data_IF_758202529235
#
_entry.id   IF_758202529235
#
_cell.length_a   1.000
_cell.length_b   1.000
_cell.length_c   1.000
_cell.angle_alpha   90.00
_cell.angle_beta   90.00
_cell.angle_gamma   90.00
#
_symmetry.space_group_name_H-M   'P 1'
#
loop_
_entity.id
_entity.type
_entity.pdbx_description
1 polymer ?
#
# COMPACT_ATOMS: atom_id res chain seq x y z
N UNK A 1 -17.58 -20.11 -8.74
CA UNK A 1 -16.05 -20.00 -8.87
C UNK A 1 -15.52 -19.65 -7.23
N UNK A 2 -14.37 -20.04 -6.15
CA UNK A 2 -13.88 -19.60 -5.29
C UNK A 2 -13.10 -18.50 -5.50
N UNK A 3 -12.69 -17.30 -4.42
CA UNK A 3 -12.16 -16.49 -5.39
C UNK A 3 -10.85 -16.24 -3.90
N UNK A 4 -9.40 -15.75 -4.02
CA UNK A 4 -8.73 -15.91 -2.76
C UNK A 4 -8.38 -13.96 -3.49
N UNK A 5 -8.16 -13.53 -2.18
CA UNK A 5 -7.65 -11.86 -2.13
C UNK A 5 -6.28 -11.70 -1.60
N UNK A 6 -5.50 -10.63 -2.52
CA UNK A 6 -4.22 -10.99 -2.45
C UNK A 6 -3.98 -8.90 -2.00
N UNK A 7 -3.29 -8.67 -0.90
CA UNK A 7 -3.47 -7.46 -0.44
C UNK A 7 -1.96 -6.99 -0.39
N UNK A 8 -1.58 -6.20 -1.59
CA UNK A 8 -0.32 -6.03 -1.89
C UNK A 8 0.19 -4.44 -2.90
N UNK A 9 1.53 -4.29 -3.25
CA UNK A 9 2.11 -3.24 -3.74
C UNK A 9 2.40 -3.12 -4.96
N UNK A 10 3.29 -4.57 -5.21
CA UNK A 10 4.17 -5.00 -6.25
C UNK A 10 5.37 -3.98 -6.89
N UNK A 11 6.24 -3.39 -5.90
CA UNK A 11 6.77 -2.40 -6.45
C UNK A 11 8.33 -2.85 -6.43
N UNK A 12 8.96 -3.45 -7.02
CA UNK A 12 8.33 -3.70 -8.65
C UNK A 12 7.56 -5.45 -8.23
N UNK A 13 6.91 -6.07 -9.17
CA UNK A 13 6.09 -7.75 -9.16
C UNK A 13 7.36 -8.22 -9.02
N UNK A 14 7.94 -9.35 -8.35
CA UNK A 14 8.93 -10.20 -8.19
C UNK A 14 8.71 -11.43 -7.54
N UNK A 15 9.81 -12.74 -7.93
CA UNK A 15 9.93 -13.85 -7.75
C UNK A 15 9.48 -14.61 -6.39
N UNK A 16 9.25 -13.63 -5.62
CA UNK A 16 8.84 -13.57 -3.97
C UNK A 16 6.97 -13.80 -4.08
N UNK A 17 6.73 -12.40 -4.93
CA UNK A 17 5.39 -12.25 -5.21
C UNK A 17 4.75 -13.57 -6.39
N UNK A 18 5.36 -13.80 -7.20
CA UNK A 18 4.98 -15.25 -7.67
C UNK A 18 4.65 -16.38 -7.25
N UNK A 19 6.04 -16.84 -5.90
CA UNK A 19 5.47 -17.62 -5.10
C UNK A 19 4.76 -17.54 -4.26
N UNK A 20 4.54 -16.36 -3.36
CA UNK A 20 2.98 -16.10 -2.71
C UNK A 20 1.57 -16.64 -3.11
N UNK A 21 2.02 -15.55 -4.27
CA UNK A 21 0.17 -15.86 -5.35
C UNK A 21 -0.04 -17.69 -5.72
N UNK A 22 1.04 -18.04 -6.01
CA UNK A 22 0.89 -20.26 -6.07
C UNK A 22 0.77 -20.24 -5.02
N UNK A 23 1.45 -20.25 -3.85
CA UNK A 23 1.10 -20.49 -2.46
C UNK A 23 -0.05 -20.48 -1.99
N UNK A 24 -0.77 -19.01 -2.24
CA UNK A 24 -2.15 -18.49 -1.47
C UNK A 24 -3.28 -19.50 -2.47
N UNK A 25 -3.06 -19.77 -3.78
CA UNK A 25 -3.66 -20.52 -4.50
C UNK A 25 -3.94 -22.05 -4.04
N UNK A 26 -2.57 -22.30 -4.23
CA UNK A 26 -3.16 -23.72 -3.63
C UNK A 26 -3.29 -24.04 -2.17
N UNK A 27 -3.44 -23.12 -1.02
CA UNK A 27 -3.69 -23.36 0.05
C UNK A 27 -4.86 -22.93 0.07
N UNK A 28 -5.62 -22.15 -0.70
CA UNK A 28 -6.87 -21.68 -0.78
C UNK A 28 -7.78 -22.42 -1.42
N UNK A 29 -7.16 -23.28 -2.52
CA UNK A 29 -7.65 -24.29 -3.69
C UNK A 29 -8.97 -22.90 -4.64
N UNK A 30 -7.83 -21.93 -4.40
CA UNK A 30 -9.24 -20.54 -5.50
C UNK A 30 -8.88 -21.14 -6.77
N UNK A 31 -9.96 -20.70 -7.22
CA UNK A 31 -10.35 -21.08 -8.75
C UNK A 31 -9.91 -19.41 -9.36
N UNK A 32 -9.81 -18.27 -8.85
CA UNK A 32 -9.34 -16.95 -9.20
C UNK A 32 -8.61 -15.99 -8.06
N UNK A 33 -7.75 -15.50 -8.64
CA UNK A 33 -6.90 -14.89 -8.04
C UNK A 33 -6.62 -13.04 -8.04
N UNK A 34 -7.50 -12.62 -6.66
CA UNK A 34 -7.75 -11.37 -7.23
C UNK A 34 -6.42 -10.29 -5.95
N UNK A 35 -6.14 -9.50 -6.81
CA UNK A 35 -5.21 -8.52 -6.08
C UNK A 35 -5.84 -7.22 -5.80
N UNK A 36 -5.65 -6.67 -4.40
CA UNK A 36 -5.91 -5.37 -4.37
C UNK A 36 -4.58 -4.42 -4.07
N UNK A 37 -4.56 -3.81 -4.91
CA UNK A 37 -3.17 -3.46 -4.91
C UNK A 37 -2.95 -1.79 -4.75
N UNK A 38 -2.22 -1.34 -3.79
CA UNK A 38 -1.62 0.21 -4.32
C UNK A 38 -1.48 1.04 -4.96
N UNK A 39 -1.96 2.46 -5.61
CA UNK A 39 -2.16 2.92 -6.63
C UNK A 39 -0.83 3.45 -6.54
N UNK A 40 -0.46 4.93 -6.68
CA UNK A 40 0.61 5.37 -7.16
C UNK A 40 1.60 5.74 -6.34
N UNK A 41 0.97 6.05 -5.26
CA UNK A 41 1.25 5.91 -4.17
C UNK A 41 1.46 4.75 -2.88
N UNK A 42 2.43 4.53 -1.48
CA UNK A 42 2.18 3.01 -1.31
C UNK A 42 2.17 3.22 0.19
N UNK A 43 2.02 1.90 1.25
CA UNK A 43 1.65 2.01 2.22
C UNK A 43 2.79 3.04 3.15
N UNK A 44 4.15 2.98 3.31
CA UNK A 44 4.94 3.42 3.17
C UNK A 44 5.08 4.60 3.00
N UNK A 45 4.19 5.46 2.14
CA UNK A 45 4.28 6.81 1.67
C UNK A 45 5.25 6.97 0.15
N UNK A 46 5.82 5.63 -0.34
CA UNK A 46 6.85 6.02 -1.18
C UNK A 46 6.23 6.22 -2.89
N UNK A 47 7.12 6.55 -3.61
CA UNK A 47 5.97 6.56 -4.94
C UNK A 47 6.49 4.96 -5.45
N UNK A 48 5.32 4.42 -6.58
CA UNK A 48 5.83 3.04 -6.76
C UNK A 48 6.95 3.44 -8.05
N UNK A 49 7.54 2.66 -8.12
CA UNK A 49 8.94 2.59 -9.50
C UNK A 49 8.10 3.13 -11.03
N UNK A 50 7.18 2.17 -10.50
CA UNK A 50 6.17 2.64 -11.82
C UNK A 50 4.89 2.51 -11.43
N UNK A 51 4.00 3.17 -13.03
CA UNK A 51 2.42 3.30 -12.53
C UNK A 51 2.07 2.21 -12.42
N UNK A 52 0.51 1.99 -11.25
CA UNK A 52 -0.29 1.31 -11.40
C UNK A 52 -1.00 0.28 -12.39
N UNK A 53 -1.18 1.03 -13.69
CA UNK A 53 -1.34 0.27 -14.91
C UNK A 53 -0.17 -1.06 -15.19
N UNK A 54 1.20 -0.51 -15.23
CA UNK A 54 1.85 -1.54 -16.05
C UNK A 54 1.94 -2.07 -14.92
N UNK A 55 2.49 -2.03 -13.42
CA UNK A 55 2.35 -3.13 -11.83
C UNK A 55 0.98 -4.15 -12.41
N UNK A 56 -0.14 -3.49 -12.72
CA UNK A 56 -1.55 -4.50 -12.73
C UNK A 56 -0.94 -5.36 -14.34
N UNK A 57 -0.21 -4.77 -15.40
CA UNK A 57 -0.04 -5.65 -16.77
C UNK A 57 0.92 -6.85 -16.25
N UNK A 58 1.93 -5.97 -15.25
CA UNK A 58 2.76 -7.12 -15.06
C UNK A 58 2.13 -8.68 -13.63
N UNK A 59 1.53 -8.09 -13.14
CA UNK A 59 0.60 -9.26 -12.38
C UNK A 59 -0.64 -10.06 -13.04
N UNK A 60 -1.02 -9.39 -13.99
CA UNK A 60 -2.12 -10.32 -14.59
C UNK A 60 -1.71 -11.44 -15.36
N UNK A 61 -0.17 -10.83 -15.96
CA UNK A 61 0.33 -12.08 -16.77
C UNK A 61 1.15 -12.98 -15.77
N UNK A 62 1.67 -12.85 -14.82
CA UNK A 62 1.69 -13.40 -13.30
C UNK A 62 1.30 -14.41 -13.04
N UNK A 63 -0.26 -14.40 -13.51
CA UNK A 63 -0.95 -15.52 -12.81
C UNK A 63 -2.59 -14.74 -11.69
N UNK A 64 -2.39 -12.71 -11.67
CA UNK A 64 -3.39 -12.60 -11.16
C UNK A 64 -4.51 -12.41 -12.33
N UNK A 65 -5.60 -12.54 -11.49
CA UNK A 65 -6.74 -12.96 -12.42
C UNK A 65 -7.76 -11.47 -12.37
N UNK A 66 -7.88 -10.69 -11.49
CA UNK A 66 -8.38 -8.83 -11.38
C UNK A 66 -7.03 -9.05 -10.92
N UNK A 67 -7.00 -7.19 -11.03
CA UNK A 67 -6.47 -6.58 -10.18
C UNK A 67 -7.71 -5.34 -9.80
N UNK A 68 -7.56 -5.05 -8.61
CA UNK A 68 -8.23 -3.72 -8.19
C UNK A 68 -7.42 -2.51 -7.43
N UNK A 69 -7.73 -1.71 -7.73
CA UNK A 69 -6.61 -0.02 -7.03
C UNK A 69 -7.26 -0.72 -5.50
N UNK A 70 -6.47 -0.46 -4.48
CA UNK A 70 -6.66 0.27 -2.95
C UNK A 70 -6.58 2.05 -2.99
N UNK A 71 -8.00 2.45 -2.94
CA UNK A 71 -7.96 3.80 -2.98
C UNK A 71 -6.58 4.34 -1.74
N UNK A 72 -6.08 5.40 -2.43
CA UNK A 72 -4.88 6.21 -2.17
C UNK A 72 -5.10 6.84 -0.40
N UNK A 73 -6.95 6.81 0.21
CA UNK A 73 -7.12 7.47 0.97
C UNK A 73 -6.68 6.35 2.44
N UNK A 74 -7.17 4.83 1.63
CA UNK A 74 -6.68 3.87 2.48
C UNK A 74 -5.25 3.36 2.14
N UNK A 75 -4.51 3.25 1.19
CA UNK A 75 -3.11 2.61 0.17
C UNK A 75 -1.95 3.41 1.54
N UNK A 76 -2.14 4.71 1.64
CA UNK A 76 -1.04 5.64 2.12
C UNK A 76 -1.08 6.17 3.48
N UNK A 77 -1.51 4.94 4.47
CA UNK A 77 -1.36 5.06 5.78
C UNK A 77 -1.24 3.74 6.69
N UNK A 78 -1.40 3.98 7.75
CA UNK A 78 -1.06 3.28 8.89
C UNK A 78 -1.62 1.65 8.93
N UNK A 79 -1.04 0.56 9.03
CA UNK A 79 -1.80 -1.10 9.03
C UNK A 79 -3.16 -1.01 9.41
N UNK A 80 -3.27 -0.71 10.24
CA UNK A 80 -5.04 -0.80 10.63
C UNK A 80 -6.20 -0.40 9.10
N UNK A 81 -5.54 1.04 9.27
CA UNK A 81 -6.50 1.50 8.18
C UNK A 81 -5.61 1.58 6.63
N UNK A 82 -4.95 0.76 6.48
CA UNK A 82 -4.93 0.33 5.11
C UNK A 82 -5.10 -1.36 4.88
N UNK A 83 -5.38 -1.82 6.29
CA UNK A 83 -5.59 -3.12 6.01
C UNK A 83 -7.38 -3.13 5.81
N UNK A 84 -7.91 -1.78 6.61
CA UNK A 84 -9.14 -1.98 6.63
C UNK A 84 -10.26 -1.62 4.95
N UNK A 85 -9.30 -0.66 4.25
CA UNK A 85 -9.71 -0.30 2.70
C UNK A 85 -9.78 -1.31 1.69
N UNK A 86 -8.59 -2.25 2.22
CA UNK A 86 -7.78 -3.77 1.22
C UNK A 86 -8.75 -4.49 1.51
N UNK A 87 -9.67 -4.67 2.69
CA UNK A 87 -10.67 -5.83 3.40
C UNK A 87 -11.95 -5.32 2.45
N UNK A 88 -12.23 -4.24 2.83
CA UNK A 88 -13.70 -3.74 2.65
C UNK A 88 -13.55 -4.11 1.18
N UNK A 89 -12.64 -3.51 -0.32
CA UNK A 89 -12.25 -3.40 -1.28
C UNK A 89 -12.54 -5.20 -1.80
N UNK A 90 -11.94 -6.26 -1.19
CA UNK A 90 -11.90 -7.38 -1.29
C UNK A 90 -13.01 -7.77 -0.34
N UNK A 91 -13.94 -7.86 0.20
CA UNK A 91 -15.22 -8.19 0.72
C UNK A 91 -15.98 -7.56 -0.39
N UNK A 92 -16.08 -6.24 -0.57
CA UNK A 92 -17.09 -5.87 -1.59
C UNK A 92 -17.23 -6.37 -3.07
N UNK A 93 -16.22 -7.30 -3.41
CA UNK A 93 -16.27 -8.06 -4.48
C UNK A 93 -16.76 -9.52 -4.34
N UNK A 94 -16.73 -9.93 -2.96
CA UNK A 94 -17.55 -11.40 -2.87
C UNK A 94 -16.42 -12.20 -3.02
N UNK A 95 -14.83 -11.83 -2.32
CA UNK A 95 -13.80 -13.11 -2.16
C UNK A 95 -13.86 -13.75 -1.07
N UNK A 96 -13.76 -14.87 -1.13
CA UNK A 96 -13.66 -15.97 0.00
C UNK A 96 -12.92 -16.09 1.00
N UNK A 97 -11.40 -15.89 0.71
CA UNK A 97 -10.40 -16.10 1.46
C UNK A 97 -9.63 -14.67 1.07
N UNK A 98 -9.24 -14.32 1.96
CA UNK A 98 -7.53 -13.35 1.90
C UNK A 98 -6.47 -14.21 3.01
N UNK A 99 -5.46 -13.78 1.71
CA UNK A 99 -4.02 -14.37 2.22
C UNK A 99 -3.10 -13.86 2.06
N UNK A 100 -2.38 -13.79 3.48
CA UNK A 100 -1.19 -12.54 3.58
C UNK A 100 0.42 -14.08 3.97
N UNK A 101 1.08 -13.28 3.65
CA UNK A 101 2.51 -13.93 3.85
C UNK A 101 2.73 -13.49 5.44
N UNK A 102 3.10 -14.23 6.12
CA UNK A 102 3.48 -14.07 7.71
C UNK A 102 4.68 -15.00 8.02
N UNK A 103 5.74 -14.46 9.21
CA UNK A 103 6.68 -15.16 9.85
C UNK A 103 6.03 -16.05 10.43
N UNK A 104 4.81 -16.45 11.23
CA UNK A 104 4.73 -17.26 12.05
C UNK A 104 3.80 -18.50 10.71
N UNK A 105 3.13 -17.98 10.08
CA UNK A 105 2.85 -18.99 8.89
C UNK A 105 1.51 -19.85 9.25
N UNK A 106 1.01 -19.48 10.43
CA UNK A 106 -0.62 -20.06 10.75
C UNK A 106 -1.56 -18.91 11.29
N UNK A 107 -2.63 -19.49 10.48
CA UNK A 107 -3.94 -18.36 11.45
C UNK A 107 -4.17 -18.19 12.12
N UNK A 108 -4.45 -19.42 13.04
CA UNK A 108 -5.29 -19.88 13.98
C UNK A 108 -4.89 -18.91 15.88
N UNK A 109 -3.52 -18.67 15.77
CA UNK A 109 -2.46 -17.56 16.70
C UNK A 109 -3.36 -16.06 16.21
N UNK A 110 -3.29 -15.84 15.13
CA UNK A 110 -4.07 -14.39 14.95
C UNK A 110 -5.37 -14.49 15.20
N UNK A 111 -6.15 -15.08 14.82
CA UNK A 111 -7.59 -14.92 15.45
C UNK A 111 -7.74 -14.89 16.96
N UNK A 112 -6.61 -16.18 17.30
CA UNK A 112 -7.03 -15.87 19.03
C UNK A 112 -6.69 -14.50 19.69
N UNK A 113 -5.19 -13.88 19.21
CA UNK A 113 -5.02 -12.40 19.62
C UNK A 113 -5.79 -11.71 18.93
N UNK A 114 -7.01 -11.54 18.07
CA UNK A 114 -7.68 -10.75 17.88
C UNK A 114 -9.09 -10.63 19.42
N UNK A 115 -9.23 -11.98 19.24
CA UNK A 115 -9.86 -11.79 20.54
C UNK A 115 -9.32 -11.88 21.63
N UNK A 116 -8.45 -11.83 22.02
CA UNK A 116 -7.77 -11.78 23.23
C UNK A 116 -7.52 -10.45 23.50
N UNK A 117 -7.27 -9.57 21.91
CA UNK A 117 -6.76 -7.82 21.84
C UNK A 117 -8.54 -7.57 22.68
N UNK A 118 -9.46 -8.20 21.77
CA UNK A 118 -10.95 -7.34 21.75
C UNK A 118 -11.42 -6.82 23.32
N UNK A 119 -10.88 -8.12 23.49
CA UNK A 119 -11.27 -8.56 25.50
C UNK A 119 -10.66 -7.70 26.39
N UNK A 120 -9.28 -7.05 25.64
CA UNK A 120 -8.85 -6.42 26.87
C UNK A 120 -8.27 -5.01 25.98
N UNK A 121 -8.61 -4.52 25.96
CA UNK A 121 -9.23 -3.10 24.74
C UNK A 121 -9.17 -2.12 25.85
N UNK A 122 -9.85 -2.51 26.91
CA UNK A 122 -9.98 -0.91 27.79
C UNK A 122 -8.48 -1.13 28.73
N UNK A 123 -6.99 -2.17 28.42
CA UNK A 123 -6.31 -2.02 29.31
C UNK A 123 -5.08 -1.63 27.62
N UNK A 124 -5.80 -1.79 26.66
CA UNK A 124 -4.47 -1.47 25.72
C UNK A 124 -4.99 0.22 25.55
N UNK A 125 -6.17 0.52 25.46
CA UNK A 125 -6.12 2.10 24.95
C UNK A 125 -5.75 3.01 25.59
N UNK A 126 -5.84 2.79 26.79
CA UNK A 126 -4.53 3.79 27.86
C UNK A 126 -3.27 3.89 27.46
N UNK A 127 -2.76 2.72 27.35
CA UNK A 127 -1.59 2.57 26.90
C UNK A 127 -1.04 2.85 26.49
N UNK A 128 -1.58 2.54 25.26
CA UNK A 128 -1.13 2.97 23.97
C UNK A 128 -1.36 4.70 23.97
N UNK A 129 -2.56 5.35 24.49
CA UNK A 129 -2.15 7.18 24.37
C UNK A 129 -1.54 7.37 25.41
N UNK A 130 -1.37 7.42 26.77
CA UNK A 130 -0.24 7.27 27.19
C UNK A 130 1.17 7.06 26.48
N UNK A 131 1.34 6.44 26.59
CA UNK A 131 2.73 6.05 25.16
C UNK A 131 2.75 7.26 24.01
N UNK A 132 2.03 7.69 23.52
CA UNK A 132 1.88 8.64 22.68
C UNK A 132 1.88 10.21 23.15
N UNK A 133 1.44 10.70 24.34
CA UNK A 133 1.40 11.57 25.18
C UNK A 133 2.92 11.47 25.75
N UNK A 134 3.95 10.29 26.08
CA UNK A 134 5.01 10.15 26.48
C UNK A 134 6.21 10.71 25.29
N UNK A 135 5.16 10.93 23.82
CA UNK A 135 5.95 10.93 22.72
C UNK A 135 7.05 9.73 21.88
N UNK A 136 6.66 8.90 22.24
CA UNK A 136 6.95 7.42 21.26
C UNK A 136 6.18 7.85 19.89
N UNK A 137 6.97 6.86 19.06
CA UNK A 137 6.20 6.97 17.96
C UNK A 137 4.95 6.16 17.62
N UNK A 138 4.38 6.04 16.42
CA UNK A 138 3.37 5.22 16.81
C UNK A 138 3.34 3.39 17.04
N UNK A 139 4.41 3.01 16.31
CA UNK A 139 4.80 1.86 16.06
C UNK A 139 5.40 1.44 17.74
N UNK A 140 6.07 1.63 18.13
CA UNK A 140 6.23 2.10 20.00
C UNK A 140 5.61 1.80 20.48
N UNK A 141 4.25 2.79 20.59
CA UNK A 141 3.16 2.77 21.36
C UNK A 141 2.80 1.85 21.32
N UNK A 142 2.61 1.25 20.04
CA UNK A 142 1.64 0.06 19.60
C UNK A 142 2.25 -0.96 19.90
N UNK A 143 3.61 -1.06 20.02
CA UNK A 143 3.97 -2.32 20.62
C UNK A 143 3.76 -2.47 21.59
N UNK A 144 4.25 -1.27 22.45
CA UNK A 144 4.28 -1.20 24.38
C UNK A 144 2.83 -1.23 24.95
N UNK A 145 1.83 -1.07 23.68
CA UNK A 145 0.09 -1.41 24.20
C UNK A 145 -0.14 -2.72 24.27
N UNK A 146 0.40 -3.33 22.84
CA UNK A 146 0.56 -4.87 23.02
C UNK A 146 1.23 -5.66 23.83
N UNK A 147 2.43 -5.34 24.37
CA UNK A 147 2.84 -5.87 25.64
C UNK A 147 1.91 -5.95 26.51
N UNK A 148 1.42 -5.03 27.10
CA UNK A 148 0.84 -4.84 28.03
C UNK A 148 -0.41 -5.36 28.31
N UNK A 149 -0.86 -6.44 27.27
CA UNK A 149 -1.84 -6.88 27.34
C UNK A 149 -1.91 -8.95 26.77
N UNK A 150 -0.16 -8.47 26.90
CA UNK A 150 0.72 -9.49 26.34
C UNK A 150 0.95 -10.68 25.33
N UNK A 151 0.30 -9.58 23.85
CA UNK A 151 0.60 -10.26 22.78
C UNK A 151 1.82 -10.18 21.48
N UNK A 152 3.31 -9.98 22.56
CA UNK A 152 4.25 -9.84 21.65
C UNK A 152 5.11 -11.09 22.30
N UNK A 153 4.82 -11.63 23.25
CA UNK A 153 5.36 -12.50 23.81
C UNK A 153 4.98 -14.59 23.33
N UNK A 154 3.87 -14.38 22.60
CA UNK A 154 2.90 -15.43 22.15
C UNK A 154 3.30 -16.09 20.74
N UNK A 155 2.46 -17.25 20.26
CA UNK A 155 2.99 -17.33 19.01
C UNK A 155 2.99 -16.84 17.76
N UNK A 156 2.30 -15.72 18.04
CA UNK A 156 2.70 -14.68 16.84
C UNK A 156 3.15 -13.17 17.51
N UNK A 157 4.38 -13.00 17.27
CA UNK A 157 5.07 -11.90 17.77
C UNK A 157 4.54 -10.84 16.78
N UNK A 158 3.45 -9.90 17.45
CA UNK A 158 3.28 -8.67 16.68
C UNK A 158 4.54 -7.66 16.67
N UNK A 159 5.44 -7.93 17.08
CA UNK A 159 6.59 -6.82 16.57
C UNK A 159 7.44 -7.03 15.08
N UNK A 160 6.97 -7.91 14.46
CA UNK A 160 7.36 -8.60 13.54
C UNK A 160 6.42 -7.82 12.38
N UNK A 161 7.33 -6.82 11.14
CA UNK A 161 6.26 -6.51 10.32
C UNK A 161 5.33 -7.05 9.35
N UNK A 162 5.65 -8.30 9.29
CA UNK A 162 4.27 -9.37 8.66
C UNK A 162 3.31 -9.66 8.93
N UNK A 163 3.69 -9.97 10.60
CA UNK A 163 2.95 -10.49 11.45
C UNK A 163 2.01 -9.48 11.93
N UNK A 164 2.63 -8.08 12.29
CA UNK A 164 1.67 -7.17 12.65
C UNK A 164 0.69 -6.82 11.45
N UNK A 165 1.23 -6.82 10.12
CA UNK A 165 0.05 -6.43 9.21
C UNK A 165 -1.30 -7.31 9.00
N UNK A 166 -0.54 -8.94 8.95
CA UNK A 166 -1.65 -9.63 8.91
C UNK A 166 -2.46 -9.76 9.92
N UNK A 167 -2.18 -9.43 11.06
CA UNK A 167 -3.07 -8.83 12.26
C UNK A 167 -4.30 -7.96 12.24
N UNK A 168 -3.63 -7.00 11.69
CA UNK A 168 -4.42 -5.70 11.24
C UNK A 168 -5.58 -6.24 10.27
N UNK A 169 -4.84 -7.20 9.19
CA UNK A 169 -6.04 -7.75 8.08
C UNK A 169 -7.10 -8.65 8.86
N UNK A 170 -6.54 -9.97 10.18
CA UNK A 170 -7.54 -10.20 11.01
C UNK A 170 -8.38 -9.44 11.45
N UNK A 171 -8.24 -8.19 12.01
CA UNK A 171 -8.55 -7.62 12.90
C UNK A 171 -9.63 -6.70 11.87
N UNK A 172 -9.73 -6.02 10.49
CA UNK A 172 -9.96 -5.49 9.31
C UNK A 172 -11.61 -6.18 9.20
N UNK A 173 -10.83 -7.65 8.56
CA UNK A 173 -12.12 -8.49 8.49
C UNK A 173 -13.26 -8.69 9.57
N UNK A 174 -12.85 -8.91 10.86
CA UNK A 174 -13.88 -8.95 12.04
C UNK A 174 -14.28 -7.97 12.40
N UNK A 175 -14.30 -6.77 12.29
CA UNK A 175 -14.46 -5.19 12.58
C UNK A 175 -15.37 -5.19 10.96
N UNK A 176 -15.15 -5.14 9.82
CA UNK A 176 -16.72 -4.99 9.02
C UNK A 176 -17.25 -6.26 9.64
N UNK A 177 -17.35 -7.37 9.64
CA UNK A 177 -18.32 -8.55 10.06
C UNK A 177 -17.89 -9.07 8.46
N UNK A 178 -16.81 -9.35 7.98
CA UNK A 178 -16.73 -10.11 6.46
C UNK A 178 -17.14 -11.80 6.67
N UNK A 179 -17.81 -12.19 5.60
CA UNK A 179 -17.64 -13.60 5.18
C UNK A 179 -16.04 -14.27 4.66
N UNK A 180 -15.55 -13.19 4.56
CA UNK A 180 -14.11 -13.65 3.94
C UNK A 180 -12.87 -14.49 5.01
N UNK A 181 -12.54 -15.40 4.91
CA UNK A 181 -11.76 -15.89 5.61
C UNK A 181 -10.12 -15.42 5.61
N UNK A 182 -9.80 -15.40 6.65
CA UNK A 182 -8.12 -14.88 6.48
C UNK A 182 -7.44 -15.70 6.66
N UNK A 183 -6.22 -16.29 5.94
CA UNK A 183 -5.22 -17.19 5.64
C UNK A 183 -4.04 -16.67 5.86
N UNK A 184 -3.49 -17.76 6.05
CA UNK A 184 -1.54 -17.30 5.61
C UNK A 184 -0.62 -18.53 5.47
N UNK A 185 0.58 -18.22 5.08
CA UNK A 185 1.45 -18.83 4.31
C UNK A 185 2.68 -18.22 5.12
N UNK A 186 3.56 -19.03 5.48
CA UNK A 186 4.74 -18.94 5.86
C UNK A 186 5.32 -18.13 5.14
N UNK A 187 6.37 -16.99 5.12
CA UNK A 187 6.98 -16.60 4.59
C UNK A 187 8.61 -17.69 4.08
N UNK A 188 9.32 -17.51 3.34
CA UNK A 188 10.86 -18.66 2.45
C UNK A 188 11.28 -17.36 3.05
N UNK A 189 12.63 -17.45 4.02
CA UNK A 189 13.37 -16.55 4.49
C UNK A 189 14.39 -15.99 3.12
N UNK A 190 13.74 -14.35 2.67
CA UNK A 190 14.68 -13.76 2.50
C UNK A 190 14.50 -12.68 3.49
N UNK A 191 15.19 -12.16 4.35
CA UNK A 191 15.10 -11.84 5.32
C UNK A 191 14.50 -10.33 4.84
N UNK A 192 14.01 -9.58 5.63
CA UNK A 192 13.31 -7.91 5.91
C UNK A 192 14.12 -7.04 5.48
N UNK A 193 15.44 -7.16 5.16
CA UNK A 193 17.11 -6.45 5.55
C UNK A 193 17.68 -7.34 4.67
N UNK A 194 17.76 -8.60 3.55
CA UNK A 194 18.74 -8.62 2.94
C UNK A 194 19.07 -7.59 1.98
N UNK A 195 20.09 -6.62 1.60
CA UNK A 195 20.31 -5.71 1.15
C UNK A 195 21.38 -6.03 -0.74
N UNK A 196 21.26 -7.73 -0.74
CA UNK A 196 22.30 -8.17 -1.16
C UNK A 196 21.47 -9.18 -2.21
N UNK A 197 21.49 -8.84 -3.40
CA UNK A 197 20.29 -10.21 -4.34
C UNK A 197 21.34 -11.27 -4.57
N UNK A 198 21.20 -12.27 -3.60
CA UNK A 198 22.31 -13.62 -3.97
C UNK A 198 21.12 -14.46 -4.69
N UNK A 199 19.83 -14.70 -4.41
CA UNK A 199 18.94 -15.75 -4.29
C UNK A 199 18.07 -15.12 -5.83
N UNK A 200 17.28 -16.04 -6.15
CA UNK A 200 16.03 -15.44 -7.50
C UNK A 200 15.03 -15.33 -6.63
N UNK A 201 15.12 -14.84 -5.17
CA UNK A 201 13.96 -14.60 -4.55
C UNK A 201 15.00 -13.28 -3.20
N UNK A 202 14.64 -11.99 -3.89
CA UNK A 202 14.98 -10.87 -3.29
C UNK A 202 13.82 -10.35 -2.93
N UNK A 203 14.14 -9.51 -1.73
CA UNK A 203 13.26 -8.54 -1.37
C UNK A 203 13.06 -7.24 -2.48
N UNK A 204 11.71 -6.62 -2.35
CA UNK A 204 11.31 -5.35 -3.30
C UNK A 204 12.11 -4.35 -3.33
N UNK A 205 12.46 -3.92 -2.30
CA UNK A 205 13.23 -2.88 -1.80
C UNK A 205 15.03 -2.54 -2.33
N UNK A 206 15.40 -4.40 -2.06
CA UNK A 206 17.19 -4.90 -2.71
C UNK A 206 17.03 -4.22 -4.42
N UNK A 207 16.01 -5.14 -4.82
CA UNK A 207 15.28 -4.75 -6.72
C UNK A 207 15.49 -3.46 -7.17
N UNK A 208 14.47 -2.25 -6.45
CA UNK A 208 14.56 -1.34 -6.29
C UNK A 208 15.65 0.08 -6.79
N UNK A 209 16.59 -0.81 -5.14
CA UNK A 209 17.92 0.61 -4.74
C UNK A 209 18.49 -0.07 -5.66
N UNK A 210 19.15 -0.96 -6.28
CA UNK A 210 19.45 -1.70 -7.58
C UNK A 210 19.40 -0.68 -9.15
N UNK A 211 18.32 -1.19 -8.91
CA UNK A 211 17.93 -0.66 -10.49
C UNK A 211 17.71 1.18 -10.44
N UNK A 212 17.58 1.81 -9.42
CA UNK A 212 17.92 3.22 -8.84
C UNK A 212 19.23 3.59 -9.03
N UNK A 213 20.39 3.24 -8.36
CA UNK A 213 21.52 3.35 -8.70
C UNK A 213 22.18 3.55 -9.85
N UNK A 214 21.75 2.08 -10.30
CA UNK A 214 22.44 1.82 -12.08
C UNK A 214 21.72 2.28 -12.77
N UNK A 215 20.48 2.93 -12.65
CA UNK A 215 19.82 3.84 -13.77
C UNK A 215 19.25 2.17 -15.02
N UNK A 216 19.43 1.41 -14.63
CA UNK A 216 19.69 0.41 -15.66
C UNK A 216 18.97 -0.99 -14.38
N UNK A 217 18.41 -1.98 -15.38
CA UNK A 217 17.78 -3.59 -15.09
C UNK A 217 18.85 -3.94 -15.09
N UNK A 218 19.71 -4.29 -14.03
CA UNK A 218 21.06 -5.32 -14.09
C UNK A 218 20.92 -6.44 -13.91
N UNK A 219 21.57 -7.61 -14.25
CA UNK A 219 21.64 -8.53 -13.92
C UNK A 219 21.44 -9.60 -13.33
N UNK A 220 21.19 -9.16 -11.89
CA UNK A 220 20.86 -9.49 -10.49
C UNK A 220 19.43 -8.96 -10.31
N UNK A 221 19.22 -8.07 -10.75
CA UNK A 221 17.73 -7.50 -10.83
C UNK A 221 16.66 -8.85 -11.89
N UNK A 222 17.59 -8.75 -12.83
CA UNK A 222 17.03 -9.78 -13.80
C UNK A 222 16.67 -11.44 -13.20
N UNK A 223 17.16 -12.23 -12.67
CA UNK A 223 17.57 -13.02 -11.89
C UNK A 223 16.49 -12.85 -10.81
N UNK A 224 15.67 -11.96 -9.85
CA UNK A 224 14.74 -11.75 -9.07
C UNK A 224 13.34 -11.51 -9.58
N UNK A 225 13.48 -11.17 -10.66
CA UNK A 225 12.08 -10.92 -11.85
C UNK A 225 11.86 -11.53 -12.72
N UNK A 226 10.21 -11.75 -12.93
CA UNK A 226 9.51 -12.36 -13.32
C UNK A 226 9.32 -11.38 -14.66
N UNK A 227 9.47 -12.36 -16.27
CA UNK A 227 9.86 -11.71 -17.67
C UNK A 227 8.43 -10.76 -17.66
N UNK A 228 7.46 -11.10 -17.20
CA UNK A 228 5.97 -10.12 -17.64
C UNK A 228 6.63 -8.77 -16.45
N UNK A 229 7.26 -9.02 -15.38
CA UNK A 229 7.24 -7.49 -14.85
C UNK A 229 8.74 -6.94 -15.48
N UNK A 230 9.91 -7.66 -16.08
CA UNK A 230 11.11 -6.85 -16.71
C UNK A 230 10.91 -5.94 -17.97
N UNK A 231 9.42 -6.73 -18.87
CA UNK A 231 8.84 -6.24 -19.97
C UNK A 231 8.02 -4.95 -19.34
N UNK A 232 7.57 -4.90 -18.75
CA UNK A 232 6.41 -3.71 -18.44
C UNK A 232 7.66 -2.61 -17.51
N UNK A 233 8.79 -3.06 -16.97
CA UNK A 233 9.83 -1.95 -16.13
C UNK A 233 10.45 -0.81 -18.16
N UNK A 234 10.83 -2.30 -18.59
CA UNK A 234 11.23 -1.10 -19.52
C UNK A 234 10.29 -0.47 -20.39
N UNK A 235 9.16 -1.14 -20.63
CA UNK A 235 8.41 -0.43 -21.73
C UNK A 235 8.08 1.04 -20.69
N UNK A 236 7.48 1.16 -19.05
CA UNK A 236 7.64 2.45 -18.58
C UNK A 236 8.99 2.75 -18.62
N UNK A 237 9.49 2.64 -18.69
CA UNK A 237 11.22 3.32 -18.79
C UNK A 237 11.53 4.24 -20.28
N UNK A 238 10.89 2.75 -21.30
CA UNK A 238 10.97 3.73 -22.24
C UNK A 238 9.68 5.40 -22.67
N UNK A 239 8.42 5.25 -22.23
CA UNK A 239 7.59 5.80 -21.87
C UNK A 239 7.69 7.02 -21.11
N UNK A 240 8.23 7.04 -19.87
CA UNK A 240 8.39 7.75 -19.01
C UNK A 240 9.66 8.89 -18.60
N UNK A 241 10.65 7.87 -19.29
CA UNK A 241 11.81 8.50 -18.84
C UNK A 241 12.55 8.17 -17.60
N UNK A 242 12.07 8.03 -16.84
CA UNK A 242 11.89 8.03 -15.21
C UNK A 242 11.33 6.69 -14.47
N UNK A 243 12.75 6.31 -13.82
CA UNK A 243 11.70 5.56 -12.24
C UNK A 243 11.87 6.21 -11.53
N UNK A 244 10.57 5.80 -10.74
CA UNK A 244 10.41 7.08 -9.94
C UNK A 244 10.90 6.61 -8.47
N UNK A 245 11.02 7.66 -8.01
CA UNK A 245 12.02 8.09 -6.40
C UNK A 245 11.56 8.61 -5.84
N UNK A 246 11.73 9.64 -4.67
CA UNK A 246 11.45 10.48 -3.86
C UNK A 246 12.38 11.67 -4.44
N UNK A 247 13.56 11.52 -5.19
CA UNK A 247 14.27 12.73 -5.63
C UNK A 247 13.48 13.21 -6.25
N UNK A 248 13.21 12.58 -7.37
CA UNK A 248 12.17 13.20 -8.37
C UNK A 248 10.89 13.95 -8.20
N UNK A 249 10.13 14.26 -6.46
CA UNK A 249 9.31 14.93 -6.27
C UNK A 249 9.81 16.05 -5.47
N UNK A 250 11.30 16.18 -4.80
CA UNK A 250 11.87 16.83 -3.79
C UNK A 250 11.76 18.52 -4.04
N UNK A 251 11.98 18.64 -5.63
CA UNK A 251 11.55 20.37 -5.94
C UNK A 251 9.75 20.84 -5.99
N UNK A 252 9.52 19.64 -5.79
CA UNK A 252 8.07 20.22 -6.07
C UNK A 252 7.64 20.46 -4.33
N UNK A 253 7.61 19.08 -3.51
CA UNK A 253 8.15 19.44 -1.92
C UNK A 253 8.50 20.51 -1.38
N UNK A 254 10.07 21.29 -1.83
CA UNK A 254 10.14 22.44 -1.24
C UNK A 254 9.17 23.35 -1.75
N UNK A 255 8.86 23.76 -2.97
CA UNK A 255 8.10 24.81 -3.96
C UNK A 255 6.81 24.40 -2.61
N UNK A 256 5.95 23.56 -2.53
CA UNK A 256 4.63 23.66 -1.47
C UNK A 256 5.37 23.58 0.00
N UNK A 257 6.41 23.33 0.89
CA UNK A 257 6.25 24.11 1.76
C UNK A 257 6.89 25.38 2.02
N UNK A 258 7.54 26.26 1.25
CA UNK A 258 8.29 27.07 1.10
C UNK A 258 6.96 28.01 0.51
N UNK A 259 5.94 28.05 0.02
CA UNK A 259 4.94 29.02 -0.19
C UNK A 259 3.77 29.05 0.37
N UNK A 260 3.40 27.77 1.11
CA UNK A 260 2.01 27.59 1.55
C UNK A 260 2.56 28.59 3.04
N UNK A 261 1.39 28.67 3.94
CA UNK A 261 1.21 29.07 5.18
C UNK A 261 1.42 28.02 6.36
N UNK A 262 1.82 28.59 7.38
CA UNK A 262 2.06 27.34 8.38
C UNK A 262 0.31 26.41 8.77
N UNK A 263 -0.90 27.37 8.56
CA UNK A 263 -2.05 27.15 8.65
C UNK A 263 -2.13 25.90 7.71
N UNK A 264 -1.84 26.46 6.05
CA UNK A 264 -2.09 25.58 4.97
C UNK A 264 -1.28 24.16 5.32
N UNK A 265 -0.12 23.88 6.11
CA UNK A 265 0.44 23.05 6.07
C UNK A 265 -0.12 22.02 7.22
N UNK A 266 -0.65 23.27 8.85
CA UNK A 266 -0.79 21.96 9.48
C UNK A 266 -2.18 21.29 9.38
N UNK A 267 -3.22 21.55 8.30
CA UNK A 267 -4.30 21.08 8.26
C UNK A 267 -3.97 19.71 7.48
N UNK A 268 -2.78 19.19 7.15
CA UNK A 268 -2.62 18.11 6.16
C UNK A 268 -2.12 17.04 7.00
N UNK A 269 -3.28 15.92 6.85
CA UNK A 269 -2.98 14.69 7.11
C UNK A 269 -1.60 14.11 7.40
N UNK A 270 -1.78 13.77 9.03
CA UNK A 270 -0.07 13.49 9.50
C UNK A 270 0.95 14.68 10.24
N UNK A 271 0.39 15.62 9.96
CA UNK A 271 1.17 16.74 10.21
C UNK A 271 0.37 17.14 11.36
N UNK A 272 1.32 16.48 12.75
CA UNK A 272 0.71 17.22 14.26
C UNK A 272 2.00 17.62 14.59
N UNK A 273 2.06 18.69 16.34
CA UNK A 273 2.44 18.59 17.21
C UNK A 273 3.57 19.82 16.45
N UNK A 274 3.52 20.66 15.85
CA UNK A 274 4.67 21.72 15.11
C UNK A 274 5.24 21.02 14.02
N UNK A 275 5.13 19.99 13.45
CA UNK A 275 5.71 19.65 12.25
C UNK A 275 5.88 20.35 11.32
N UNK A 276 4.87 21.45 11.20
CA UNK A 276 4.70 22.51 10.30
C UNK A 276 5.80 23.97 10.08
N UNK A 277 6.15 23.79 11.88
CA UNK A 277 7.57 24.60 12.10
C UNK A 277 8.87 24.22 11.75
N UNK A 278 8.98 22.81 12.06
CA UNK A 278 10.13 21.97 11.70
C UNK A 278 10.00 22.31 10.26
N UNK A 279 9.12 21.58 9.16
CA UNK A 279 9.46 21.86 7.63
C UNK A 279 9.87 23.00 7.20
N UNK A 280 9.27 24.09 7.59
CA UNK A 280 9.37 25.21 7.08
C UNK A 280 10.97 25.75 7.90
N UNK A 281 11.36 25.26 8.69
CA UNK A 281 12.59 25.37 9.15
C UNK A 281 13.55 24.90 8.52
N UNK A 282 13.78 23.93 8.40
CA UNK A 282 14.73 22.68 7.48
C UNK A 282 14.61 22.80 6.08
N UNK A 283 13.68 23.58 5.51
CA UNK A 283 13.28 22.95 4.06
C UNK A 283 14.47 24.38 3.18
N UNK A 284 15.20 24.75 4.17
CA UNK A 284 16.01 26.00 3.43
C UNK A 284 17.80 25.26 3.59
N UNK A 285 17.67 24.30 4.21
CA UNK A 285 18.72 23.71 4.77
C UNK A 285 19.08 22.47 3.73
N UNK A 286 18.26 22.01 3.26
CA UNK A 286 18.12 20.76 2.42
C UNK A 286 18.28 20.62 0.72
N UNK A 287 19.47 19.83 0.75
CA UNK A 287 20.08 19.51 -0.41
C UNK A 287 19.43 18.49 -0.93
N UNK A 288 19.11 17.66 -0.70
CA UNK A 288 18.16 15.87 -1.48
C UNK A 288 16.89 15.77 -0.65
N UNK A 289 16.50 14.95 -0.90
CA UNK A 289 15.37 14.27 -0.33
C UNK A 289 15.40 13.60 0.91
N UNK A 290 16.44 13.17 0.72
CA UNK A 290 17.07 11.93 1.59
C UNK A 290 17.54 13.07 3.04
N UNK A 291 18.73 14.08 2.32
CA UNK A 291 18.97 15.09 3.54
C UNK A 291 17.85 15.61 4.31
N UNK A 292 16.62 15.73 3.96
CA UNK A 292 15.35 16.73 4.35
C UNK A 292 15.33 15.66 5.21
N UNK A 293 14.68 14.18 5.26
CA UNK A 293 14.53 13.46 6.19
C UNK A 293 14.95 12.98 7.20
N UNK A 294 16.63 13.12 6.91
CA UNK A 294 17.66 13.08 7.77
C UNK A 294 17.14 14.43 9.13
N UNK A 295 17.02 15.38 8.36
CA UNK A 295 16.71 16.69 9.46
C UNK A 295 15.60 16.44 9.92
N UNK A 296 14.26 16.49 9.32
CA UNK A 296 13.05 15.99 9.92
C UNK A 296 13.04 14.97 10.83
N UNK A 297 13.87 13.66 11.13
CA UNK A 297 13.08 12.70 11.78
C UNK A 297 13.40 12.68 13.24
N UNK A 298 12.91 12.66 14.15
CA UNK A 298 12.87 12.28 15.28
C UNK A 298 12.45 11.77 16.09
N UNK A 299 12.23 10.38 17.35
CA UNK A 299 11.73 10.08 18.32
C UNK A 299 10.72 9.68 17.63
N UNK A 300 9.73 10.57 17.63
CA UNK A 300 8.23 10.56 17.09
C UNK A 300 7.91 10.23 16.04
N UNK A 301 8.41 11.06 14.61
CA UNK A 301 8.32 10.86 13.38
C UNK A 301 9.31 9.97 12.97
N UNK A 302 8.94 8.83 12.64
CA UNK A 302 9.41 7.85 11.92
C UNK A 302 9.40 7.94 10.33
N UNK A 303 10.64 7.51 10.13
CA UNK A 303 10.63 7.68 8.20
C UNK A 303 9.91 7.50 7.27
N UNK A 304 9.02 6.56 8.07
CA UNK A 304 7.67 5.95 7.10
C UNK A 304 6.78 6.95 7.17
N UNK A 305 6.57 7.43 8.77
CA UNK A 305 5.55 8.70 8.43
C UNK A 305 5.75 9.54 7.94
N UNK A 306 6.98 10.02 7.93
CA UNK A 306 7.11 11.40 7.11
C UNK A 306 7.02 11.21 5.78
N UNK A 307 7.69 10.22 4.52
CA UNK A 307 7.34 10.23 3.92
C UNK A 307 5.28 10.05 3.28
N UNK A 308 4.79 9.13 4.04
CA UNK A 308 3.30 9.37 4.07
C UNK A 308 2.67 10.91 4.08
N UNK A 309 3.16 11.62 5.11
CA UNK A 309 2.62 13.26 5.08
C UNK A 309 3.00 13.56 3.84
N UNK A 310 4.42 13.47 3.54
CA UNK A 310 4.83 14.30 1.84
C UNK A 310 4.08 13.66 1.06
N UNK A 311 3.64 12.85 0.82
CA UNK A 311 2.46 11.89 -0.11
C UNK A 311 1.41 13.17 -0.18
N UNK A 312 0.70 13.10 1.40
CA UNK A 312 -0.36 13.95 1.90
C UNK A 312 0.05 15.60 1.59
N UNK A 313 1.02 15.81 1.71
CA UNK A 313 1.47 17.21 0.83
C UNK A 313 1.46 17.13 -1.01
N UNK A 314 1.92 16.89 -1.09
CA UNK A 314 1.72 16.36 -2.57
C UNK A 314 0.15 16.80 -3.46
N UNK A 315 -0.29 15.55 -2.69
CA UNK A 315 -2.30 15.54 -3.13
C UNK A 315 -3.03 16.82 -2.60
N UNK A 316 -2.39 17.68 -1.33
CA UNK A 316 -3.19 18.65 -0.61
C UNK A 316 -4.09 17.66 -0.02
N UNK A 317 -4.28 16.75 0.56
CA UNK A 317 -5.02 15.82 1.39
C UNK A 317 -4.96 16.29 2.77
N UNK A 318 -5.94 16.99 3.48
CA UNK A 318 -5.85 17.58 4.60
C UNK A 318 -6.56 16.25 5.86
N UNK A 319 -6.61 16.73 7.22
CA UNK A 319 -6.83 15.54 7.67
C UNK A 319 -8.53 15.33 7.98
N UNK A 320 -9.08 16.35 7.40
CA UNK A 320 -10.91 16.46 7.15
C UNK A 320 -11.35 14.95 6.11
N UNK A 321 -9.98 15.50 5.10
CA UNK A 321 -10.61 14.60 3.57
C UNK A 321 -10.39 12.96 4.03
N UNK A 322 -9.37 12.47 5.06
CA UNK A 322 -9.44 11.32 5.78
C UNK A 322 -10.35 10.90 6.43
N UNK A 323 -10.80 11.50 7.31
CA UNK A 323 -11.96 11.51 8.71
C UNK A 323 -13.13 10.86 7.82
N UNK A 324 -13.60 11.27 7.08
CA UNK A 324 -15.07 10.88 6.72
C UNK A 324 -14.60 9.27 6.56
N UNK A 325 -13.27 8.18 5.68
CA UNK A 325 -13.21 7.33 4.81
C UNK A 325 -12.81 6.39 6.09
N UNK A 326 -12.50 6.94 7.10
CA UNK A 326 -12.05 5.88 7.84
C UNK A 326 -12.92 4.62 9.26
N UNK A 327 -14.51 5.38 8.92
CA UNK A 327 -15.71 4.51 9.66
C UNK A 327 -16.20 3.96 8.43
N UNK A 328 -16.12 4.15 7.02
CA UNK A 328 -16.95 3.49 6.11
C UNK A 328 -17.20 1.93 6.75
N UNK A 329 -18.50 1.39 6.03
CA UNK A 329 -18.90 -0.17 6.80
C UNK A 329 -18.51 -0.89 5.32
N UNK A 330 -19.03 0.23 4.04
CA UNK A 330 -18.51 -0.22 2.33
C UNK A 330 -17.87 0.12 1.72
N UNK A 331 -17.50 -0.37 0.95
CA UNK A 331 -16.53 0.32 -0.17
C UNK A 331 -17.53 1.32 -0.86
N UNK A 332 -17.09 2.47 -1.72
CA UNK A 332 -18.17 3.56 -2.23
C UNK A 332 -18.34 2.94 -3.83
N UNK A 333 -16.91 2.12 -4.11
CA UNK A 333 -17.00 1.87 -5.45
C UNK A 333 -15.53 0.74 -5.75
N UNK A 334 -15.91 -0.31 -6.72
CA UNK A 334 -14.36 -1.21 -6.32
C UNK A 334 -14.18 -0.58 -8.17
N UNK A 335 -12.37 -0.28 -7.98
CA UNK A 335 -11.69 0.18 -8.99
C UNK A 335 -11.27 -0.93 -9.62
N UNK A 336 -11.49 -1.52 -10.80
CA UNK A 336 -10.96 -2.43 -11.51
C UNK A 336 -9.55 -1.84 -12.80
N UNK A 337 -8.59 -2.20 -12.17
CA UNK A 337 -7.59 -1.63 -13.23
C UNK A 337 -7.30 -2.96 -14.07
N UNK A 338 -7.29 -3.84 -14.04
CA UNK A 338 -7.61 -5.31 -14.98
C UNK A 338 -8.03 -6.59 -14.40
N UNK A 339 -8.35 -7.32 -15.98
CA UNK A 339 -8.69 -8.65 -15.56
C UNK A 339 -8.52 -9.61 -16.54
N UNK A 340 -8.06 -10.86 -16.64
CA UNK A 340 -8.21 -12.06 -17.27
C UNK A 340 -9.67 -12.42 -17.91
N UNK A 341 -9.89 -13.41 -18.55
CA UNK A 341 -11.31 -13.61 -19.18
C UNK A 341 -11.84 -14.67 -17.80
N UNK A 342 -10.70 -15.41 -17.03
CA UNK A 342 -10.97 -16.24 -16.00
C UNK A 342 -12.00 -14.79 -15.05
N UNK A 343 -11.53 -13.93 -14.38
CA UNK A 343 -11.38 -13.24 -13.52
C UNK A 343 -12.71 -11.84 -13.95
N UNK A 344 -12.93 -12.19 -15.18
CA UNK A 344 -14.21 -11.64 -15.87
C UNK A 344 -15.30 -12.40 -15.85
N UNK A 345 -15.05 -13.80 -16.16
CA UNK A 345 -16.14 -14.68 -15.63
C UNK A 345 -16.70 -14.78 -14.60
N UNK A 346 -15.62 -13.98 -13.40
CA UNK A 346 -16.06 -14.08 -12.05
C UNK A 346 -16.98 -12.88 -11.66
N UNK A 347 -16.24 -11.72 -11.66
CA UNK A 347 -16.96 -10.06 -11.82
C UNK A 347 -18.46 -10.60 -12.47
N UNK A 348 -18.52 -11.10 -13.39
CA UNK A 348 -20.09 -11.59 -14.32
C UNK A 348 -20.64 -12.12 -12.88
N UNK A 349 -20.57 -13.07 -12.50
CA UNK A 349 -20.86 -14.15 -11.63
C UNK A 349 -21.48 -13.03 -10.15
N UNK A 350 -20.09 -12.32 -9.71
CA UNK A 350 -19.89 -11.52 -8.64
C UNK A 350 -21.56 -10.31 -8.87
N UNK A 351 -21.54 -10.14 -9.64
CA UNK A 351 -22.28 -8.35 -10.42
C UNK A 351 -23.85 -8.90 -9.92
N UNK A 352 -24.28 -10.12 -9.73
CA UNK A 352 -25.41 -10.84 -9.27
C UNK A 352 -25.78 -10.12 -7.73
N UNK A 353 -24.69 -10.15 -6.98
CA UNK A 353 -24.85 -10.25 -5.74
C UNK A 353 -24.44 -9.30 -4.86
N UNK A 354 -23.57 -8.48 -5.66
CA UNK A 354 -23.11 -6.94 -5.19
C UNK A 354 -24.17 -5.91 -5.70
N UNK A 355 -23.93 -5.12 -4.88
CA UNK A 355 -24.23 -3.27 -4.89
C UNK A 355 -23.64 -2.85 -5.21
N UNK A 356 -22.61 -2.90 -4.61
CA UNK A 356 -21.46 -2.01 -4.77
C UNK A 356 -21.07 -2.06 -6.51
N UNK A 357 -21.28 0.09 -6.90
CA UNK A 357 -20.56 0.07 -8.28
C UNK A 357 -18.84 -0.33 -8.75
N UNK A 358 -19.07 -0.91 -9.98
CA UNK A 358 -17.89 -1.23 -10.36
C UNK A 358 -17.21 -0.16 -11.32
N UNK A 359 -16.24 0.05 -11.02
CA UNK A 359 -15.62 1.29 -11.79
C UNK A 359 -13.93 1.00 -12.43
N UNK A 360 -14.10 1.43 -13.95
CA UNK A 360 -13.07 1.44 -14.45
C UNK A 360 -12.52 2.90 -15.11
N UNK A 361 -13.35 3.73 -15.07
CA UNK A 361 -12.74 5.24 -15.77
C UNK A 361 -12.80 5.83 -14.37
N UNK A 362 -12.22 6.99 -14.02
CA UNK A 362 -12.15 7.57 -12.72
C UNK A 362 -13.14 8.55 -12.94
N UNK A 363 -13.42 8.94 -13.81
CA UNK A 363 -14.93 9.84 -14.30
C UNK A 363 -16.32 8.66 -14.46
N UNK A 364 -16.39 7.91 -14.33
CA UNK A 364 -17.52 7.01 -14.35
C UNK A 364 -18.12 7.58 -13.30
N UNK A 365 -17.97 7.77 -11.88
CA UNK A 365 -19.12 8.20 -10.81
C UNK A 365 -18.35 9.32 -10.63
N UNK A 366 -19.14 9.90 -9.94
CA UNK A 366 -18.72 11.40 -8.80
C UNK A 366 -18.63 11.37 -7.87
N UNK A 367 -17.77 10.55 -7.37
CA UNK A 367 -17.70 10.53 -5.86
C UNK A 367 -16.61 11.30 -5.09
N UNK A 368 -16.43 12.08 -4.23
CA UNK A 368 -15.22 12.73 -3.86
C UNK A 368 -13.82 12.08 -3.44
N UNK A 369 -13.91 10.64 -3.15
CA UNK A 369 -12.75 9.71 -3.53
C UNK A 369 -11.88 10.15 -4.88
N UNK A 370 -12.48 9.31 -5.73
CA UNK A 370 -11.87 9.47 -7.17
C UNK A 370 -11.45 10.83 -7.57
N UNK A 371 -12.04 11.57 -7.14
CA UNK A 371 -11.23 13.35 -6.75
C UNK A 371 -9.96 13.33 -6.50
N UNK A 372 -9.98 12.41 -5.09
CA UNK A 372 -8.48 12.45 -4.62
C UNK A 372 -7.67 11.23 -5.28
N UNK A 373 -8.27 9.98 -5.32
CA UNK A 373 -7.25 9.37 -6.52
C UNK A 373 -6.75 9.92 -8.05
N UNK A 374 -7.59 10.96 -8.17
CA UNK A 374 -7.33 11.82 -9.17
C UNK A 374 -6.07 12.73 -9.31
N UNK A 375 -6.17 13.29 -7.82
CA UNK A 375 -4.88 14.20 -7.58
C UNK A 375 -4.13 13.38 -7.02
N UNK A 376 -4.03 12.08 -6.31
CA UNK A 376 -2.84 11.05 -6.17
C UNK A 376 -2.08 10.68 -7.88
N UNK A 377 -2.61 10.73 -8.96
CA UNK A 377 -2.31 10.59 -10.50
C UNK A 377 -1.58 11.74 -10.91
N UNK A 378 -2.17 13.27 -10.30
CA UNK A 378 -1.52 13.62 -10.97
C UNK A 378 0.07 14.65 -10.16
N UNK A 379 -0.27 14.11 -8.90
CA UNK A 379 1.06 14.16 -8.60
C UNK A 379 2.23 13.33 -8.73
N UNK A 380 1.60 11.89 -8.91
CA UNK A 380 2.61 10.89 -8.87
C UNK A 380 3.19 11.32 -10.78
N UNK A 381 2.64 11.72 -11.81
CA UNK A 381 3.20 12.11 -12.73
C UNK A 381 4.02 13.65 -12.84
N UNK A 382 3.56 14.40 -12.03
CA UNK A 382 4.44 15.76 -11.82
C UNK A 382 5.60 15.52 -12.08
N UNK A 383 7.07 14.65 -11.61
CA UNK A 383 7.74 15.32 -12.29
C UNK A 383 8.32 14.47 -13.54
N UNK A 384 7.01 14.23 -14.82
CA UNK A 384 7.18 13.78 -15.92
C UNK A 384 6.76 15.48 -16.86
N UNK A 385 7.53 15.30 -17.99
CA UNK A 385 7.55 15.70 -19.37
C UNK A 385 5.75 16.43 -19.21
N UNK A 386 5.36 17.49 -19.61
CA UNK A 386 3.90 17.82 -19.90
C UNK A 386 3.26 16.52 -20.97
N UNK A 387 4.18 16.35 -21.78
CA UNK A 387 3.45 15.31 -23.21
C UNK A 387 3.18 14.22 -22.57
N UNK A 388 4.42 13.80 -21.93
CA UNK A 388 4.52 12.31 -21.50
C UNK A 388 3.38 12.31 -20.67
N UNK A 389 3.05 13.04 -19.55
CA UNK A 389 2.03 13.23 -18.49
C UNK A 389 0.89 13.03 -19.11
N UNK A 390 0.44 13.64 -20.00
CA UNK A 390 -0.98 13.92 -20.71
C UNK A 390 -1.00 12.47 -21.42
N UNK A 391 0.26 11.56 -21.90
CA UNK A 391 0.19 10.69 -22.73
C UNK A 391 -0.61 9.07 -21.79
N UNK A 392 0.25 8.82 -20.71
CA UNK A 392 0.58 8.19 -19.52
C UNK A 392 -0.93 8.11 -18.50
N UNK A 393 -1.55 9.71 -18.51
CA UNK A 393 -2.79 10.05 -17.60
C UNK A 393 -4.04 9.54 -18.43
N UNK A 394 -4.33 9.43 -19.62
CA UNK A 394 -5.18 8.54 -20.67
C UNK A 394 -6.02 7.45 -20.38
N UNK A 395 -4.51 6.42 -19.68
CA UNK A 395 -5.13 5.48 -19.10
C UNK A 395 -6.18 5.42 -18.33
N UNK A 396 -6.60 5.94 -17.29
CA UNK A 396 -7.28 6.08 -16.30
C UNK A 396 -8.62 6.80 -16.50
N UNK A 397 -8.76 6.94 -17.65
CA UNK A 397 -10.36 7.21 -18.71
C UNK A 397 -10.70 6.32 -19.59
N UNK A 398 -10.03 5.52 -19.63
CA UNK A 398 -10.16 3.76 -20.23
C UNK A 398 -10.86 3.19 -19.63
N UNK A 399 -11.32 1.86 -20.20
CA UNK A 399 -11.43 0.78 -19.57
C UNK A 399 -10.57 -0.22 -18.97
N UNK A 400 -10.44 -1.48 -18.19
CA UNK A 400 -9.36 -2.02 -17.71
C UNK A 400 -8.68 -3.06 -18.87
N UNK A 401 -7.73 -2.55 -18.26
CA UNK A 401 -6.85 -3.66 -18.94
C UNK A 401 -7.12 -5.09 -18.90
N UNK A 402 -7.38 -5.78 -20.16
CA UNK A 402 -7.71 -6.81 -20.72
C UNK A 402 -6.48 -7.92 -21.27
N UNK A 403 -6.84 -9.36 -20.52
CA UNK A 403 -5.84 -10.67 -21.31
C UNK A 403 -6.49 -11.61 -21.84
#
# INVERSE_FOLDING_TARGET
>A
MKACGLIVEYNPFHNGHVYHLQQSQEHTQADVMVAVMSSSFLQRGEPAIMDKFHRARAALRSGVDIVLELPYVYAVQFADLFARGAVLTLSGLGVDDVCFGSEAGKIDPFIKGYQHYKQHQQTFQPQLQQSLKDGLSFPQASKKAYESIGLTTGEVDLSQPNNILGFSYVKAVEEINSHMKPRTIQRTKSGYHDEQIEHEIASATSIRREILSDRSITSNALKALPSATIEQLEAYQRKSVLWHDWEAYFPFLQLLVETRSIEEIRSIHGVIEGLEYRLKQTVHEAETFEHWMQLLKTKRYTWTRLQRVFVHLLTNTTGEDIEYYKNLKEAPYLRILGMTNKGREYIQQQKKQIDIPLVSNIQQLDDPLLNLEEKATDAYYAPLKPTIKKNLKKQELTGPILM
#
